data_IF_451158814164
#
_entry.id   IF_451158814164
#
_cell.length_a   1.000
_cell.length_b   1.000
_cell.length_c   1.000
_cell.angle_alpha   90.00
_cell.angle_beta   90.00
_cell.angle_gamma   90.00
#
_symmetry.space_group_name_H-M   'P 1'
#
loop_
_entity.id
_entity.type
_entity.pdbx_description
1 polymer ?
#
# COMPACT_ATOMS: atom_id res chain seq x y z
N UNK A 1 14.38 -6.45 -8.27
CA UNK A 1 13.85 -6.55 -8.83
C UNK A 1 12.33 -5.86 -8.46
N UNK A 2 11.29 -5.61 -9.55
CA UNK A 2 9.89 -5.03 -8.87
C UNK A 2 8.97 -6.43 -8.72
N UNK A 3 8.47 -6.12 -6.79
CA UNK A 3 7.68 -7.13 -6.75
C UNK A 3 6.56 -6.78 -7.38
N UNK A 4 5.89 -8.25 -7.38
CA UNK A 4 4.20 -8.03 -8.16
C UNK A 4 3.34 -8.13 -6.87
N UNK A 5 3.52 -8.55 -5.52
CA UNK A 5 2.72 -8.65 -4.47
C UNK A 5 2.98 -8.17 -2.94
N UNK A 6 2.32 -7.53 -2.44
CA UNK A 6 2.64 -6.88 -0.96
C UNK A 6 2.02 -7.29 -0.20
N UNK A 7 2.70 -7.62 1.13
CA UNK A 7 1.45 -7.91 2.44
C UNK A 7 1.05 -6.88 3.46
N UNK A 8 -0.31 -7.11 3.24
CA UNK A 8 -0.99 -6.06 3.46
C UNK A 8 -1.97 -7.00 4.80
N UNK A 9 -1.62 -6.89 6.45
CA UNK A 9 -2.86 -7.24 7.18
C UNK A 9 -2.51 -8.99 7.13
N UNK A 10 -1.72 -9.31 6.70
CA UNK A 10 -1.26 -10.63 6.51
C UNK A 10 -1.92 -11.21 5.18
N UNK A 11 -2.50 -10.67 4.52
CA UNK A 11 -2.89 -10.86 2.98
C UNK A 11 -1.82 -10.63 2.15
N UNK A 12 -1.62 -11.31 1.21
CA UNK A 12 -0.71 -10.98 0.13
C UNK A 12 -1.90 -10.48 -1.50
N UNK A 13 -1.85 -9.53 -1.54
CA UNK A 13 -2.39 -8.62 -2.32
C UNK A 13 -1.35 -8.13 -3.53
N UNK A 14 -1.91 -8.59 -4.70
CA UNK A 14 -1.06 -8.33 -5.94
C UNK A 14 -1.35 -7.03 -6.27
N UNK A 15 -0.47 -6.08 -6.69
CA UNK A 15 -0.32 -4.69 -6.84
C UNK A 15 -1.43 -4.35 -7.72
N UNK A 16 -1.45 -4.78 -9.13
CA UNK A 16 -2.37 -4.30 -10.21
C UNK A 16 -3.96 -4.54 -9.56
N UNK A 17 -3.89 -4.93 -8.41
CA UNK A 17 -5.54 -4.87 -8.11
C UNK A 17 -5.65 -3.18 -6.97
N UNK A 18 -4.91 -2.79 -6.62
CA UNK A 18 -4.92 -1.64 -5.84
C UNK A 18 -5.49 -0.55 -6.81
N UNK A 19 -6.07 -0.04 -6.46
CA UNK A 19 -6.83 0.94 -7.27
C UNK A 19 -6.18 2.68 -6.61
N UNK A 20 -6.47 2.51 -5.17
CA UNK A 20 -5.70 3.94 -4.64
C UNK A 20 -5.18 3.39 -2.88
N UNK A 21 -4.31 4.43 -2.66
CA UNK A 21 -3.68 4.29 -0.66
C UNK A 21 -4.55 5.56 0.08
N UNK A 22 -4.92 5.15 0.91
CA UNK A 22 -5.47 6.52 1.77
C UNK A 22 -4.09 7.10 2.03
N UNK A 23 -3.60 8.77 2.20
CA UNK A 23 -2.76 8.91 2.80
C UNK A 23 -3.34 9.54 4.23
N UNK A 24 -4.10 9.35 4.80
CA UNK A 24 -4.92 9.64 6.02
C UNK A 24 -5.50 8.50 6.56
N UNK A 25 -5.36 8.31 7.77
CA UNK A 25 -5.60 7.21 8.56
C UNK A 25 -7.67 7.21 8.67
N UNK A 26 -8.27 6.19 9.03
CA UNK A 26 -9.66 5.93 8.65
C UNK A 26 -9.97 6.73 10.28
N UNK A 27 -10.73 7.51 10.66
CA UNK A 27 -11.36 7.95 11.60
C UNK A 27 -13.17 8.46 11.06
N UNK A 28 -13.47 7.73 12.28
CA UNK A 28 -15.09 7.52 11.93
C UNK A 28 -16.12 8.14 13.27
N UNK A 29 -15.08 7.69 14.69
CA UNK A 29 -15.89 7.71 15.78
C UNK A 29 -16.64 6.31 15.97
N UNK A 30 -16.98 6.00 15.75
CA UNK A 30 -17.86 4.23 15.77
C UNK A 30 -17.09 3.49 17.10
N UNK A 31 -17.46 3.26 18.21
CA UNK A 31 -17.23 2.58 19.14
C UNK A 31 -16.60 0.95 18.29
N UNK A 32 -17.32 1.02 17.20
CA UNK A 32 -17.45 -0.77 17.31
C UNK A 32 -16.09 -0.74 16.21
N UNK A 33 -15.94 0.29 15.54
CA UNK A 33 -15.04 0.89 14.62
C UNK A 33 -13.51 -0.58 14.68
N UNK A 34 -13.48 -1.18 13.82
CA UNK A 34 -11.82 -2.16 14.15
C UNK A 34 -10.86 -1.43 12.47
N UNK A 35 -11.32 -0.72 12.10
CA UNK A 35 -9.90 -0.01 11.72
C UNK A 35 -9.66 1.43 11.87
N UNK A 36 -10.54 1.96 13.01
CA UNK A 36 -9.81 3.37 13.14
C UNK A 36 -8.25 3.49 13.62
N UNK A 37 -8.11 4.60 13.02
CA UNK A 37 -6.32 4.86 13.01
C UNK A 37 -5.71 4.10 11.69
N UNK A 38 -6.01 2.87 11.18
CA UNK A 38 -5.21 2.14 10.21
C UNK A 38 -5.60 3.07 8.56
N UNK A 39 -4.77 2.82 7.72
CA UNK A 39 -4.84 3.10 6.61
C UNK A 39 -5.45 2.71 5.60
N UNK A 40 -6.56 2.71 4.91
CA UNK A 40 -7.46 2.26 3.66
C UNK A 40 -6.54 1.98 2.53
N UNK A 41 -6.44 0.86 1.88
CA UNK A 41 -5.86 0.42 0.62
C UNK A 41 -7.27 -0.14 -0.26
N UNK A 42 -7.28 0.69 -1.26
CA UNK A 42 -8.96 0.30 -1.73
C UNK A 42 -8.19 -0.78 -2.94
N UNK A 43 -9.14 -1.98 -3.13
CA UNK A 43 -8.65 -2.81 -4.43
C UNK A 43 -9.68 -2.26 -5.08
N UNK A 44 -9.97 -3.32 -6.60
CA UNK A 44 -10.81 -3.50 -7.17
C UNK A 44 -11.90 -4.15 -6.91
N UNK A 45 -13.16 -4.03 -7.36
CA UNK A 45 -14.34 -4.99 -6.91
C UNK A 45 -14.99 -3.85 -5.09
N UNK A 46 -14.84 -2.92 -5.43
CA UNK A 46 -15.13 -2.06 -4.14
C UNK A 46 -14.72 -2.77 -2.72
N UNK A 47 -13.60 -3.75 -2.71
CA UNK A 47 -12.97 -4.22 -1.70
C UNK A 47 -11.83 -3.13 -0.95
N UNK A 48 -11.43 -3.58 -0.28
CA UNK A 48 -10.81 -2.41 0.65
C UNK A 48 -9.77 -3.62 1.75
N UNK A 49 -8.78 -3.22 1.87
CA UNK A 49 -7.67 -4.05 2.88
C UNK A 49 -7.12 -2.73 4.18
N UNK A 50 -6.71 -2.72 5.31
CA UNK A 50 -6.51 -1.76 6.34
C UNK A 50 -5.19 -2.18 6.71
N UNK A 51 -3.81 -1.18 6.22
CA UNK A 51 -3.09 -1.12 6.29
C UNK A 51 -2.45 -0.48 7.85
N UNK A 52 -1.56 -0.82 8.33
CA UNK A 52 -0.69 0.02 9.31
C UNK A 52 -0.04 1.24 8.36
N UNK A 53 0.78 2.09 9.68
CA UNK A 53 1.45 3.76 8.73
C UNK A 53 2.12 2.75 7.89
N UNK A 54 3.46 1.86 8.28
CA UNK A 54 4.68 1.32 7.59
C UNK A 54 4.27 -0.10 6.16
N UNK A 55 3.01 -0.47 6.68
CA UNK A 55 2.62 -1.16 5.27
C UNK A 55 2.40 -0.30 4.12
N UNK A 56 1.69 0.72 4.59
CA UNK A 56 1.03 1.48 3.48
C UNK A 56 2.50 2.27 2.68
N UNK A 57 3.16 2.77 3.32
CA UNK A 57 4.42 3.35 2.77
C UNK A 57 5.21 2.60 2.09
N UNK A 58 5.57 0.95 2.65
CA UNK A 58 5.82 0.28 1.88
C UNK A 58 5.08 -0.09 0.61
N UNK A 59 3.59 -0.58 0.42
CA UNK A 59 2.86 -0.35 -0.50
C UNK A 59 2.84 0.91 -1.59
N UNK A 60 2.95 1.73 -1.12
CA UNK A 60 3.69 2.80 -2.21
C UNK A 60 4.93 2.94 -3.05
N UNK A 61 5.54 2.65 -2.06
CA UNK A 61 7.04 2.17 -2.57
C UNK A 61 7.49 1.02 -3.56
N UNK A 62 6.58 -0.02 -3.76
CA UNK A 62 6.39 -0.85 -4.54
C UNK A 62 5.58 -0.75 -5.65
N UNK A 63 4.16 0.37 -5.89
CA UNK A 63 3.87 0.89 -6.91
C UNK A 63 4.18 1.94 -7.51
N UNK A 64 5.07 2.44 -6.91
CA UNK A 64 5.98 3.09 -7.24
C UNK A 64 7.15 2.78 -8.42
N UNK A 65 8.07 1.70 -7.49
CA UNK A 65 8.97 0.72 -8.34
C UNK A 65 8.45 -0.51 -9.33
N UNK A 66 7.22 -0.82 -9.15
CA UNK A 66 6.24 -1.75 -10.25
C UNK A 66 5.68 -0.30 -11.51
N UNK A 67 5.37 0.76 -10.95
CA UNK A 67 5.28 1.64 -12.39
C UNK A 67 6.86 1.91 -13.29
N UNK A 68 7.55 1.44 -12.46
CA UNK A 68 8.88 1.88 -13.25
C UNK A 68 9.69 2.99 -12.46
N UNK A 69 9.08 3.29 -11.75
CA UNK A 69 9.69 4.85 -10.75
C UNK A 69 10.41 4.79 -9.82
N UNK A 70 10.93 3.39 -9.95
CA UNK A 70 12.31 2.95 -8.63
C UNK A 70 13.46 3.88 -8.52
N UNK A 71 13.88 4.12 -7.51
CA UNK A 71 15.47 5.10 -7.34
C UNK A 71 16.35 4.50 -8.40
N UNK A 72 16.88 5.36 -8.99
CA UNK A 72 17.42 5.08 -10.54
C UNK A 72 18.90 4.59 -9.64
N UNK A 73 19.19 3.21 -10.18
CA UNK A 73 20.39 2.77 -9.72
C UNK A 73 22.36 3.94 -9.73
N UNK A 74 22.25 4.23 -8.58
CA UNK A 74 23.25 5.16 -8.44
C UNK A 74 24.52 4.70 -9.41
N UNK A 75 24.74 5.18 -10.95
CA UNK A 75 25.75 4.97 -11.80
C UNK A 75 26.70 5.82 -11.03
N UNK A 76 27.53 4.29 -10.27
CA UNK A 76 28.91 4.08 -9.66
C UNK A 76 29.57 4.17 -11.01
N UNK A 77 30.38 5.69 -11.62
CA UNK A 77 31.24 5.82 -12.17
C UNK A 77 32.28 4.91 -11.85
N UNK A 78 33.06 4.01 -13.04
CA UNK A 78 34.24 3.38 -13.17
C UNK A 78 34.37 4.02 -14.66
#
# INVERSE_FOLDING_TARGET
MAEVICVIDDKHVPLYRIMWVSDLPHFCGNEDCMCEGRYEVRLEMDESVWASREERDEVLTALEAWAGGGPEPEEGWN
#
